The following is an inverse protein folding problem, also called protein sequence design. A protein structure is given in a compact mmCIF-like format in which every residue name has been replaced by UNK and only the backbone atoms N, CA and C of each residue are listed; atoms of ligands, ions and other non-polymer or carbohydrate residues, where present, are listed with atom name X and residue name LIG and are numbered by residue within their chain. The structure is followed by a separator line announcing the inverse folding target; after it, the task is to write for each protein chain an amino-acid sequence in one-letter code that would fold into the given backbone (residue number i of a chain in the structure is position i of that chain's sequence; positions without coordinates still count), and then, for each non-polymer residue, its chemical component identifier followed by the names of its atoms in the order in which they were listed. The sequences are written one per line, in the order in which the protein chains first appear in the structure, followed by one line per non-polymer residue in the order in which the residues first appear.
data_IF_103846245820
#
_entry.id   IF_103846245820
#
_cell.length_a   1.000
_cell.length_b   1.000
_cell.length_c   1.000
_cell.angle_alpha   90.00
_cell.angle_beta   90.00
_cell.angle_gamma   90.00
#
_symmetry.space_group_name_H-M   'P 1'
#
loop_
_entity.id
_entity.type
_entity.pdbx_description
1 polymer ?
#
# COMPACT_ATOMS: atom_id res chain seq x y z
N UNK A 1 2.44 -21.64 -12.34
CA UNK A 1 2.85 -23.62 -11.97
C UNK A 1 1.11 -23.96 -11.37
N UNK A 2 1.19 -25.44 -11.71
CA UNK A 2 -0.41 -25.99 -11.23
C UNK A 2 -1.12 -25.56 -10.49
N UNK A 3 0.02 -25.25 -9.27
CA UNK A 3 -0.20 -24.67 -7.58
C UNK A 3 -1.08 -23.69 -7.85
N UNK A 4 -0.65 -22.80 -8.71
CA UNK A 4 -1.33 -21.38 -8.37
C UNK A 4 -2.68 -21.54 -9.26
N UNK A 5 -2.95 -22.14 -10.12
CA UNK A 5 -4.47 -22.54 -10.89
C UNK A 5 -5.31 -22.63 -9.57
N UNK A 6 -4.65 -23.84 -9.25
CA UNK A 6 -5.62 -24.80 -8.27
C UNK A 6 -5.93 -23.67 -7.00
N UNK A 7 -4.78 -22.94 -6.25
CA UNK A 7 -5.50 -22.13 -5.59
C UNK A 7 -6.26 -21.01 -5.93
N UNK A 8 -6.56 -20.44 -7.15
CA UNK A 8 -7.27 -19.39 -7.87
C UNK A 8 -8.48 -19.82 -8.11
N UNK A 9 -9.12 -21.16 -8.27
CA UNK A 9 -10.15 -22.35 -8.38
C UNK A 9 -10.48 -22.66 -7.44
N UNK A 10 -10.09 -22.33 -5.95
CA UNK A 10 -10.68 -22.43 -5.05
C UNK A 10 -11.16 -20.93 -4.14
N UNK A 11 -10.22 -20.39 -4.28
CA UNK A 11 -10.46 -19.15 -3.98
C UNK A 11 -11.77 -18.71 -4.82
N UNK A 12 -12.04 -19.17 -5.77
CA UNK A 12 -13.31 -18.44 -6.93
C UNK A 12 -14.30 -19.12 -6.08
N UNK A 13 -14.50 -20.56 -6.12
CA UNK A 13 -15.44 -21.07 -5.39
C UNK A 13 -15.70 -20.79 -3.84
N UNK A 14 -14.91 -20.69 -3.20
CA UNK A 14 -15.33 -19.75 -2.06
C UNK A 14 -15.68 -18.49 -1.85
N UNK A 15 -15.50 -18.10 -3.01
CA UNK A 15 -16.59 -16.47 -3.34
C UNK A 15 -17.14 -16.56 -3.56
N UNK A 16 -18.00 -17.58 -4.37
CA UNK A 16 -19.04 -18.43 -4.63
C UNK A 16 -20.27 -18.81 -3.75
N UNK A 17 -19.44 -19.84 -3.08
CA UNK A 17 -20.38 -20.36 -1.85
C UNK A 17 -20.15 -19.21 -0.91
N UNK A 18 -19.77 -18.11 -0.35
CA UNK A 18 -19.87 -17.14 0.34
C UNK A 18 -20.90 -15.92 -0.04
N UNK A 19 -21.07 -15.90 -1.38
CA UNK A 19 -22.47 -15.06 -1.89
C UNK A 19 -23.25 -15.58 -2.29
N UNK A 20 -23.64 -16.62 -1.84
CA UNK A 20 -25.07 -17.89 -2.19
C UNK A 20 -25.38 -17.69 -0.73
N UNK A 21 -24.35 -18.58 0.08
CA UNK A 21 -24.55 -18.96 1.22
C UNK A 21 -24.28 -17.69 2.45
N UNK A 22 -24.27 -16.73 2.24
CA UNK A 22 -23.77 -15.75 3.07
C UNK A 22 -22.65 -16.08 3.82
N UNK A 23 -21.73 -16.84 3.85
CA UNK A 23 -20.32 -17.18 4.50
C UNK A 23 -19.68 -16.44 4.80
N UNK A 24 -19.35 -16.56 5.99
CA UNK A 24 -17.49 -15.72 6.74
C UNK A 24 -16.69 -16.17 6.49
N UNK A 25 -16.04 -15.71 5.56
CA UNK A 25 -14.66 -16.91 5.07
C UNK A 25 -13.82 -16.19 5.76
N UNK A 26 -12.64 -16.91 6.90
CA UNK A 26 -11.55 -16.74 6.94
C UNK A 26 -10.05 -17.50 6.58
N UNK A 27 -9.47 -16.58 5.80
CA UNK A 27 -8.15 -17.07 5.03
C UNK A 27 -6.77 -16.45 5.85
N UNK A 28 -6.27 -17.39 6.69
CA UNK A 28 -4.44 -16.96 6.52
C UNK A 28 -3.61 -17.44 5.16
N UNK A 29 -2.96 -16.46 4.86
CA UNK A 29 -2.00 -16.38 3.67
C UNK A 29 -0.96 -16.23 4.26
N UNK A 30 0.72 -16.18 3.53
CA UNK A 30 1.56 -15.34 3.76
C UNK A 30 1.79 -14.92 2.15
N UNK A 31 1.27 -15.04 1.42
CA UNK A 31 0.93 -14.46 -0.10
C UNK A 31 0.27 -12.95 -0.25
N UNK A 32 0.69 -11.74 0.07
CA UNK A 32 0.00 -10.65 -0.03
C UNK A 32 -0.92 -10.61 -1.33
N UNK A 33 -0.67 -11.07 -2.47
CA UNK A 33 -1.49 -10.96 -3.54
C UNK A 33 -2.33 -11.46 -3.24
N UNK A 34 -2.74 -13.09 -2.77
CA UNK A 34 -3.74 -13.56 -2.83
C UNK A 34 -4.56 -12.87 -1.44
N UNK A 35 -4.06 -12.62 -0.50
CA UNK A 35 -4.87 -11.98 0.62
C UNK A 35 -5.54 -10.81 0.26
N UNK A 36 -5.03 -9.69 -0.39
CA UNK A 36 -5.45 -8.61 -1.03
C UNK A 36 -6.47 -8.86 -2.37
N UNK A 37 -6.63 -9.84 -3.17
CA UNK A 37 -7.37 -10.33 -3.81
C UNK A 37 -8.63 -11.17 -3.52
N UNK A 38 -8.70 -11.36 -2.40
CA UNK A 38 -9.75 -12.44 -1.89
C UNK A 38 -10.56 -11.86 -0.68
N UNK A 39 -9.88 -10.97 -0.09
CA UNK A 39 -10.38 -10.49 1.02
C UNK A 39 -11.05 -8.93 1.40
N UNK A 40 -11.80 -8.80 1.76
CA UNK A 40 -12.79 -7.59 2.32
C UNK A 40 -11.99 -6.46 3.49
N UNK A 41 -11.97 -7.58 4.54
CA UNK A 41 -11.14 -6.96 5.40
C UNK A 41 -9.85 -7.78 6.01
N UNK A 42 -8.69 -7.04 6.16
CA UNK A 42 -7.50 -7.52 6.35
C UNK A 42 -6.51 -7.25 7.25
N UNK A 43 -6.15 -8.71 8.08
CA UNK A 43 -5.29 -8.35 9.25
C UNK A 43 -4.31 -9.19 9.24
N UNK A 44 -3.31 -8.50 9.87
CA UNK A 44 -1.89 -8.83 10.03
C UNK A 44 -1.70 -9.31 11.38
N UNK A 45 -1.14 -10.70 11.39
CA UNK A 45 -0.78 -11.64 12.50
C UNK A 45 0.81 -11.34 12.62
N UNK A 46 1.13 -11.16 13.83
CA UNK A 46 2.66 -10.81 14.21
C UNK A 46 2.71 -11.59 15.78
N UNK A 47 3.35 -12.37 15.77
CA UNK A 47 4.07 -13.02 17.39
C UNK A 47 2.67 -13.43 17.90
N UNK A 48 1.98 -14.14 17.36
CA UNK A 48 0.27 -14.45 17.51
C UNK A 48 -0.67 -13.80 18.23
N UNK A 49 -0.35 -12.76 18.14
CA UNK A 49 -1.26 -11.51 18.07
C UNK A 49 -1.66 -10.63 16.65
N UNK A 50 -2.67 -10.22 16.80
CA UNK A 50 -3.66 -9.35 15.52
C UNK A 50 -3.26 -8.05 15.76
N UNK A 51 -2.33 -7.54 14.95
CA UNK A 51 -2.13 -6.49 14.60
C UNK A 51 -2.67 -5.28 13.62
N UNK A 52 -3.30 -4.39 14.27
CA UNK A 52 -4.23 -3.05 13.62
C UNK A 52 -3.59 -2.58 12.74
N UNK A 53 -2.07 -2.93 11.86
CA UNK A 53 -1.94 -2.21 11.44
C UNK A 53 -1.96 -2.46 9.47
N UNK A 54 -2.28 -2.65 8.55
CA UNK A 54 -2.20 -3.39 7.29
C UNK A 54 -0.69 -2.77 7.08
N UNK A 55 -0.17 -3.85 6.85
CA UNK A 55 1.55 -3.87 6.87
C UNK A 55 1.78 -2.68 5.01
N UNK A 56 1.14 -2.30 4.43
CA UNK A 56 1.40 -1.82 3.40
C UNK A 56 0.53 -0.70 2.90
N UNK A 57 0.25 0.41 2.04
CA UNK A 57 -0.51 1.03 1.73
C UNK A 57 -1.23 0.31 0.65
N UNK A 58 -2.58 0.62 0.57
CA UNK A 58 -3.59 -0.14 0.16
C UNK A 58 -4.74 0.41 -0.47
N UNK A 59 -4.58 0.99 -2.43
CA UNK A 59 -5.70 1.32 -2.75
C UNK A 59 -6.52 0.62 -3.58
N UNK A 60 -7.93 0.38 -3.72
CA UNK A 60 -8.78 0.04 -4.76
C UNK A 60 -9.11 0.84 -5.91
N UNK A 61 -8.80 1.00 -6.70
CA UNK A 61 -8.94 1.65 -8.08
C UNK A 61 -9.11 1.06 -9.18
N UNK A 62 -9.80 2.07 -10.29
CA UNK A 62 -9.69 1.59 -12.31
C UNK A 62 -8.52 2.02 -12.13
N UNK A 63 -7.57 1.05 -13.27
CA UNK A 63 -6.84 1.75 -13.76
C UNK A 63 -7.01 2.15 -15.03
N UNK A 64 -7.06 3.41 -15.88
CA UNK A 64 -7.60 3.77 -17.31
C UNK A 64 -6.49 3.01 -17.85
N UNK A 65 -7.01 3.12 -19.53
CA UNK A 65 -6.79 1.96 -20.44
C UNK A 65 -5.32 3.09 -21.21
N UNK A 66 -4.33 2.42 -21.01
CA UNK A 66 -3.08 2.61 -21.04
C UNK A 66 -2.64 3.58 -22.63
N UNK A 67 -2.15 4.82 -22.77
CA UNK A 67 -1.34 4.51 -24.21
C UNK A 67 0.20 4.12 -24.02
N UNK A 68 0.38 4.08 -25.39
CA UNK A 68 1.72 3.42 -25.40
C UNK A 68 2.89 3.81 -24.46
N UNK A 69 3.99 3.61 -24.11
CA UNK A 69 4.80 4.37 -23.08
C UNK A 69 4.46 5.46 -22.66
N UNK A 70 3.28 5.30 -21.76
CA UNK A 70 3.11 6.57 -20.94
C UNK A 70 2.50 5.76 -19.83
N UNK A 71 3.30 6.37 -18.81
CA UNK A 71 3.06 5.99 -17.24
C UNK A 71 1.40 6.58 -16.49
N UNK A 72 0.69 5.29 -16.50
CA UNK A 72 -0.79 5.80 -16.10
C UNK A 72 -0.81 6.47 -14.59
N UNK A 73 -1.69 7.70 -14.91
CA UNK A 73 -1.87 8.20 -13.81
C UNK A 73 -3.36 7.76 -13.06
N UNK A 74 -3.20 7.51 -11.97
CA UNK A 74 -4.74 7.06 -11.04
C UNK A 74 -4.39 7.76 -10.04
N UNK A 75 -6.35 8.62 -9.56
CA UNK A 75 -6.42 9.80 -8.63
C UNK A 75 -7.09 8.20 -7.43
N UNK A 76 -6.27 8.87 -6.38
CA UNK A 76 -6.74 8.31 -5.16
C UNK A 76 -6.88 9.82 -4.18
N UNK A 77 -8.00 9.92 -3.58
CA UNK A 77 -8.52 10.89 -2.62
C UNK A 77 -8.03 12.19 -4.00
N UNK A 78 -7.77 12.96 -3.25
CA UNK A 78 -6.86 14.69 -3.82
C UNK A 78 -5.51 14.31 -4.52
N UNK A 79 -4.76 13.26 -4.77
CA UNK A 79 -3.73 13.05 -5.30
C UNK A 79 -3.85 11.90 -6.38
N UNK A 80 -3.05 12.51 -7.58
CA UNK A 80 -2.76 11.50 -8.76
C UNK A 80 -1.45 10.32 -8.73
N UNK A 81 -1.53 9.00 -8.32
CA UNK A 81 -0.44 8.59 -8.74
C UNK A 81 -0.13 8.14 -10.15
N UNK A 82 0.98 8.04 -10.14
CA UNK A 82 1.88 7.39 -11.28
C UNK A 82 2.36 6.28 -11.38
N UNK A 83 2.01 5.28 -12.00
CA UNK A 83 2.06 3.54 -11.34
C UNK A 83 2.36 2.88 -12.83
N UNK A 84 3.82 2.23 -12.67
CA UNK A 84 4.54 1.69 -13.88
C UNK A 84 3.72 0.04 -13.81
N UNK A 85 2.74 0.25 -14.80
CA UNK A 85 2.27 -0.99 -15.14
C UNK A 85 1.36 -0.88 -16.20
N UNK A 86 1.14 -2.15 -17.22
CA UNK A 86 0.45 -2.09 -18.19
C UNK A 86 -1.03 -2.83 -18.13
N UNK A 87 -1.52 -2.70 -17.01
CA UNK A 87 -3.15 -3.50 -16.60
C UNK A 87 -3.65 -2.22 -16.80
N UNK A 88 -4.83 -2.66 -16.88
CA UNK A 88 -6.16 -1.82 -17.08
C UNK A 88 -6.89 -2.10 -16.42
N UNK A 89 -8.02 -1.59 -15.99
CA UNK A 89 -9.44 -1.85 -15.53
C UNK A 89 -9.75 -1.89 -13.85
N UNK A 90 -10.23 -2.83 -13.02
CA UNK A 90 -10.23 -2.45 -11.62
C UNK A 90 -8.66 -3.36 -11.03
N UNK A 91 -8.07 -2.79 -9.90
CA UNK A 91 -7.01 -3.31 -9.64
C UNK A 91 -6.91 -2.94 -7.67
N UNK A 92 -5.72 -3.43 -7.42
CA UNK A 92 -5.22 -3.37 -6.15
C UNK A 92 -3.85 -2.80 -6.24
N UNK A 93 -3.89 -0.96 -5.46
CA UNK A 93 -2.32 -0.40 -5.57
C UNK A 93 -1.45 -0.89 -4.00
N UNK A 94 -0.78 -1.29 -4.03
CA UNK A 94 0.04 -1.48 -2.97
C UNK A 94 1.64 -0.73 -2.89
N UNK A 95 1.66 0.05 -2.00
CA UNK A 95 3.01 0.96 -1.97
C UNK A 95 3.64 0.03 -0.93
N UNK A 96 4.84 -0.24 -0.60
CA UNK A 96 5.69 -0.26 0.52
C UNK A 96 5.94 0.51 1.47
N UNK A 97 5.92 0.39 2.44
CA UNK A 97 6.34 1.84 3.79
C UNK A 97 7.45 1.97 3.19
N UNK A 98 8.62 0.91 2.94
CA UNK A 98 10.21 0.62 2.75
C UNK A 98 10.22 1.84 1.56
N UNK A 99 9.46 1.75 0.80
CA UNK A 99 9.89 2.42 -0.88
C UNK A 99 9.45 3.89 -0.53
N UNK A 100 8.93 4.17 0.37
CA UNK A 100 8.28 5.29 0.21
C UNK A 100 9.46 6.43 1.26
N UNK A 101 10.53 7.42 0.56
CA UNK A 101 10.96 8.04 0.66
C UNK A 101 11.06 9.33 1.20
N UNK A 102 10.75 10.17 3.04
CA UNK A 102 10.72 10.93 3.99
C UNK A 102 11.96 12.13 3.10
N UNK A 103 11.40 13.16 3.69
CA UNK A 103 12.07 14.66 3.38
C UNK A 103 11.78 15.59 3.84
N UNK A 104 12.14 17.00 4.30
CA UNK A 104 11.53 18.30 4.61
C UNK A 104 10.98 19.01 3.36
N UNK A 105 11.24 18.62 2.23
CA UNK A 105 11.00 19.06 1.20
C UNK A 105 11.23 18.60 -0.27
N UNK A 106 10.54 18.52 -1.21
CA UNK A 106 10.55 18.01 -2.65
C UNK A 106 12.03 18.01 -3.03
N UNK A 107 13.09 16.33 -2.96
CA UNK A 107 14.14 16.09 -3.85
C UNK A 107 13.99 15.88 -4.79
N UNK A 108 15.23 16.58 -6.17
CA UNK A 108 15.11 16.17 -7.39
C UNK A 108 15.88 14.59 -7.40
N UNK A 109 15.15 13.79 -7.61
CA UNK A 109 14.92 12.38 -8.22
C UNK A 109 14.38 12.14 -9.18
N UNK A 110 14.46 10.31 -9.65
CA UNK A 110 13.73 9.76 -10.30
C UNK A 110 11.89 9.14 -9.75
N UNK A 111 11.66 9.98 -8.48
CA UNK A 111 10.03 9.58 -8.40
C UNK A 111 9.04 10.07 -8.66
N UNK A 112 8.35 9.52 -9.21
CA UNK A 112 7.15 10.17 -10.12
C UNK A 112 6.30 10.93 -9.10
N UNK A 113 5.92 10.42 -7.92
CA UNK A 113 5.27 10.62 -7.03
C UNK A 113 6.14 11.28 -5.72
N UNK A 114 5.37 12.70 -5.72
CA UNK A 114 6.09 13.52 -4.49
C UNK A 114 5.28 14.51 -4.22
N UNK A 115 4.65 13.69 -3.08
CA UNK A 115 3.50 14.80 -2.08
C UNK A 115 4.08 15.89 -1.00
N UNK A 116 3.40 16.54 -0.94
CA UNK A 116 3.74 17.13 0.53
C UNK A 116 2.71 17.59 1.34
N UNK A 117 3.15 17.14 3.05
CA UNK A 117 1.65 17.42 3.80
C UNK A 117 2.54 17.67 4.97
N UNK A 118 1.69 16.41 6.16
CA UNK A 118 2.27 16.91 7.80
C UNK A 118 1.84 15.36 8.07
N UNK A 119 3.24 14.94 9.10
CA UNK A 119 2.74 13.99 9.84
C UNK A 119 1.93 13.73 10.94
N UNK A 120 1.15 13.00 10.73
CA UNK A 120 -0.46 12.49 11.58
C UNK A 120 -0.24 11.77 12.59
N UNK A 121 1.03 10.45 12.54
CA UNK A 121 1.16 9.85 13.92
C UNK A 121 2.42 9.26 13.42
N UNK A 122 2.90 8.70 14.44
CA UNK A 122 4.44 7.50 14.38
C UNK A 122 4.02 6.21 15.00
N UNK A 123 4.20 5.18 14.90
CA UNK A 123 3.96 3.91 15.49
C UNK A 123 5.79 3.19 15.61
N UNK A 124 5.26 2.12 16.27
CA UNK A 124 6.54 1.74 16.57
C UNK A 124 6.47 0.03 16.44
N UNK A 125 6.38 -0.20 15.46
CA UNK A 125 5.84 -1.80 15.09
C UNK A 125 6.93 -2.95 15.91
N UNK A 126 8.09 -2.21 15.85
CA UNK A 126 9.11 -3.25 16.21
C UNK A 126 10.77 -2.33 16.69
N UNK A 127 11.83 -2.80 17.21
CA UNK A 127 12.73 -1.74 18.12
C UNK A 127 14.00 -1.68 16.41
N UNK A 128 13.90 -0.24 16.22
CA UNK A 128 14.71 0.25 15.61
C UNK A 128 13.76 0.84 13.97
N UNK A 129 12.47 0.35 13.82
CA UNK A 129 11.47 1.02 12.95
C UNK A 129 10.68 1.52 13.65
N UNK A 130 10.47 2.68 12.57
CA UNK A 130 9.21 3.75 12.79
C UNK A 130 8.48 4.11 11.77
N UNK A 131 6.87 3.76 12.09
CA UNK A 131 5.88 3.65 10.54
C UNK A 131 5.64 5.48 10.94
N UNK A 132 5.63 6.06 10.14
CA UNK A 132 5.20 7.56 10.33
C UNK A 132 4.18 7.58 8.75
N UNK A 133 3.09 7.97 9.60
CA UNK A 133 1.74 8.48 8.87
C UNK A 133 1.65 9.74 8.32
N UNK A 134 1.62 10.18 7.07
CA UNK A 134 1.67 11.81 6.37
C UNK A 134 0.02 11.30 5.93
N UNK A 135 -0.03 12.76 6.23
CA UNK A 135 -1.54 12.88 5.26
C UNK A 135 -0.99 14.19 4.23
N UNK A 136 -1.30 13.74 2.72
CA UNK A 136 -0.48 14.31 1.97
C UNK A 136 -1.62 14.27 0.66
N UNK A 137 -3.18 14.39 0.86
CA UNK A 137 -4.24 14.44 0.60
C UNK A 137 -4.87 12.93 0.35
N UNK A 138 -3.79 11.96 0.77
CA UNK A 138 -4.44 10.56 1.55
C UNK A 138 -3.67 10.39 2.32
N UNK A 139 -3.65 9.45 3.22
CA UNK A 139 -2.71 8.85 4.31
C UNK A 139 -1.76 7.58 3.60
N UNK A 140 -0.15 8.04 3.87
CA UNK A 140 0.54 7.16 3.79
C UNK A 140 1.52 6.89 4.36
N UNK A 141 2.05 5.56 5.06
CA UNK A 141 2.26 4.91 6.19
C UNK A 141 3.73 4.78 4.94
N UNK A 142 4.92 5.34 6.12
CA UNK A 142 6.28 5.30 5.81
C UNK A 142 6.81 4.92 6.53
N UNK A 143 8.20 3.33 6.37
CA UNK A 143 9.02 2.70 7.40
C UNK A 143 10.16 3.44 7.00
N UNK A 144 10.73 3.85 8.75
CA UNK A 144 11.99 4.86 8.61
C UNK A 144 12.90 4.28 9.98
N UNK A 145 13.73 4.40 10.43
CA UNK A 145 14.73 4.36 11.55
C UNK A 145 14.16 5.65 12.32
N UNK A 146 14.38 5.07 13.93
CA UNK A 146 14.36 6.15 14.90
C UNK A 146 15.43 7.34 14.67
N UNK A 147 16.50 7.02 14.00
CA UNK A 147 17.63 8.38 13.82
C UNK A 147 17.08 8.76 12.46
N UNK A 148 16.39 8.38 11.40
CA UNK A 148 15.41 9.71 10.62
C UNK A 148 14.90 10.23 11.23
N UNK A 149 13.83 9.71 12.18
CA UNK A 149 12.78 10.38 12.86
C UNK A 149 13.72 11.77 13.10
N UNK A 150 14.29 11.27 14.21
CA UNK A 150 15.09 12.64 14.88
C UNK A 150 15.65 13.66 14.08
N UNK A 151 16.45 12.99 12.76
CA UNK A 151 17.23 13.89 11.86
C UNK A 151 16.26 14.56 11.56
N UNK A 152 14.92 14.31 10.86
CA UNK A 152 14.11 14.83 9.96
C UNK A 152 12.88 16.28 11.06
N UNK A 153 13.12 15.40 11.86
CA UNK A 153 12.37 16.23 12.88
C UNK A 153 10.86 15.85 12.75
N UNK A 154 10.25 14.57 12.90
CA UNK A 154 9.29 13.87 12.48
C UNK A 154 8.59 13.77 13.80
N UNK A 155 7.16 14.47 14.21
CA UNK A 155 6.48 14.81 14.90
C UNK A 155 5.20 15.20 14.63
N UNK A 156 3.88 14.36 14.73
CA UNK A 156 2.71 14.72 14.96
C UNK A 156 2.77 16.36 14.70
N UNK A 157 1.92 16.64 13.33
CA UNK A 157 2.06 18.47 12.73
C UNK A 157 3.32 18.39 12.36
N UNK A 158 4.49 17.99 11.72
CA UNK A 158 5.63 18.78 11.28
C UNK A 158 5.07 18.41 9.60
N UNK A 159 5.72 19.45 8.93
CA UNK A 159 5.73 19.18 7.47
C UNK A 159 6.63 18.08 7.18
N UNK A 160 5.93 17.37 5.93
CA UNK A 160 6.97 16.09 5.15
C UNK A 160 6.39 16.18 4.00
N UNK A 161 7.60 15.61 3.52
CA UNK A 161 7.15 14.97 1.89
C UNK A 161 7.60 13.32 1.34
N UNK A 162 6.42 13.05 0.80
CA UNK A 162 6.74 11.89 1.01
C UNK A 162 6.66 11.76 -0.74
N UNK A 163 7.48 10.12 -1.02
CA UNK A 163 8.41 10.34 -2.75
C UNK A 163 9.12 8.88 -2.83
N UNK A 164 8.30 8.29 -3.90
CA UNK A 164 8.40 6.90 -4.03
C UNK A 164 8.08 6.98 -5.86
N UNK A 165 8.98 6.12 -6.29
CA UNK A 165 9.06 5.73 -7.71
C UNK A 165 7.61 4.96 -8.34
N UNK A 166 7.08 4.88 -9.48
CA UNK A 166 5.80 4.21 -10.02
C UNK A 166 6.34 3.10 -10.43
N UNK A 167 7.44 2.59 -10.29
CA UNK A 167 7.80 1.79 -10.15
C UNK A 167 7.94 0.72 -8.70
N UNK A 168 7.74 1.51 -7.63
CA UNK A 168 7.58 0.57 -6.24
C UNK A 168 6.07 0.29 -5.86
N UNK A 169 4.78 0.93 -6.84
CA UNK A 169 3.94 0.41 -6.56
C UNK A 169 3.37 -0.64 -7.64
N UNK A 170 2.98 -1.64 -6.92
CA UNK A 170 2.78 -2.96 -6.72
C UNK A 170 1.04 -2.76 -7.44
N UNK A 171 0.89 -4.17 -7.99
CA UNK A 171 -0.41 -3.59 -8.65
C UNK A 171 -1.21 -5.14 -9.09
N UNK A 172 -2.57 -5.57 -8.27
CA UNK A 172 -2.85 -7.05 -7.72
C UNK A 172 -4.26 -6.94 -8.74
#
# INVERSE_FOLDING_TARGET
SADRAAAQQLYQTLQEERRDRGMTVCLASHQLEDAYRWSDDLRALADGKVVPVTPENLFRVTLPAGAPNVTPHVRIGTVEIAVATDRTGPAILAIPPNDIILSRAPLASSARNVFSGQVTRLSRPRPGLVHVTAEVGIDLVAAVTEEAVRELGLVPGAPVTCAFKASAVRVF
#
